data_IF_462669954541
#
_entry.id   IF_462669954541
#
_cell.length_a   1.000
_cell.length_b   1.000
_cell.length_c   1.000
_cell.angle_alpha   90.00
_cell.angle_beta   90.00
_cell.angle_gamma   90.00
#
_symmetry.space_group_name_H-M   'P 1'
#
loop_
_entity.id
_entity.type
_entity.pdbx_description
1 polymer ?
#
# COMPACT_ATOMS: atom_id res chain seq x y z
N UNK A 1 -18.77 -1.42 5.07
CA UNK A 1 -17.96 -0.41 5.06
C UNK A 1 -17.96 0.77 5.46
N UNK A 2 -19.66 1.27 6.43
CA UNK A 2 -19.77 2.47 7.33
C UNK A 2 -18.86 2.50 8.38
N UNK A 3 -18.72 1.65 9.05
CA UNK A 3 -17.73 1.17 9.85
C UNK A 3 -16.08 1.11 9.60
N UNK A 4 -15.67 0.99 8.28
CA UNK A 4 -14.26 1.34 7.73
C UNK A 4 -14.47 3.09 8.02
N UNK A 5 -15.05 3.98 8.22
CA UNK A 5 -15.15 5.74 8.50
C UNK A 5 -14.71 5.51 9.85
N UNK A 6 -13.60 5.81 10.13
CA UNK A 6 -13.12 6.15 10.81
C UNK A 6 -13.36 7.64 11.67
N UNK A 7 -13.68 7.54 13.08
CA UNK A 7 -14.14 8.82 13.98
C UNK A 7 -15.80 9.23 13.16
N UNK A 8 -16.67 8.41 12.05
CA UNK A 8 -17.87 8.72 12.34
C UNK A 8 -18.70 7.73 13.47
N UNK A 9 -19.30 8.63 14.51
CA UNK A 9 -20.35 7.75 15.42
C UNK A 9 -21.33 7.05 14.87
N UNK A 10 -21.68 5.53 15.32
CA UNK A 10 -22.50 4.63 14.57
C UNK A 10 -24.25 5.42 14.69
N UNK A 11 -24.47 6.12 15.02
CA UNK A 11 -25.96 6.79 14.75
C UNK A 11 -25.68 7.21 13.00
N UNK A 12 -24.94 7.65 12.41
CA UNK A 12 -24.62 7.94 11.46
C UNK A 12 -23.76 6.86 10.14
N UNK A 13 -24.29 5.57 10.43
CA UNK A 13 -23.65 4.54 9.64
C UNK A 13 -24.82 4.70 9.10
N UNK A 14 -26.08 4.82 9.10
CA UNK A 14 -26.78 5.13 7.93
C UNK A 14 -27.00 5.64 7.06
N UNK A 15 -26.31 6.82 7.27
CA UNK A 15 -26.25 8.10 5.99
C UNK A 15 -24.83 7.96 5.38
N UNK A 16 -24.07 7.62 5.70
CA UNK A 16 -22.60 6.78 5.16
C UNK A 16 -23.18 6.05 4.16
N UNK A 17 -23.81 4.60 4.71
CA UNK A 17 -24.02 3.70 3.87
C UNK A 17 -24.32 4.14 2.55
N UNK A 18 -25.79 4.85 2.29
CA UNK A 18 -26.50 5.49 1.34
C UNK A 18 -25.29 6.47 0.36
N UNK A 19 -24.61 7.09 1.27
CA UNK A 19 -23.74 8.45 0.41
C UNK A 19 -23.96 8.09 -1.39
N UNK A 20 -23.32 7.54 -1.48
CA UNK A 20 -22.89 7.17 -3.04
C UNK A 20 -24.12 7.13 -3.56
N UNK A 21 -24.89 6.55 -3.36
CA UNK A 21 -26.50 6.67 -4.10
C UNK A 21 -27.00 8.03 -4.01
N UNK A 22 -26.72 8.28 -3.06
CA UNK A 22 -27.41 9.68 -2.54
C UNK A 22 -26.49 10.77 -3.52
N UNK A 23 -25.44 10.91 -3.70
CA UNK A 23 -24.54 12.05 -4.83
C UNK A 23 -25.14 11.18 -6.37
N UNK A 24 -25.19 10.13 -6.61
CA UNK A 24 -25.87 9.97 -7.88
C UNK A 24 -27.16 10.07 -8.00
N UNK A 25 -27.67 10.34 -6.88
CA UNK A 25 -29.51 11.16 -7.35
C UNK A 25 -29.52 11.98 -7.40
N UNK A 26 -28.70 13.15 -6.66
CA UNK A 26 -28.88 14.65 -6.38
C UNK A 26 -27.96 15.26 -7.28
N UNK A 27 -26.86 14.54 -7.97
CA UNK A 27 -26.33 14.97 -9.10
C UNK A 27 -27.14 14.63 -10.73
N UNK A 28 -27.39 13.15 -10.59
CA UNK A 28 -28.33 12.78 -11.95
C UNK A 28 -27.17 12.47 -13.03
N UNK A 29 -26.21 11.62 -12.76
CA UNK A 29 -24.73 11.16 -13.32
C UNK A 29 -24.73 9.88 -12.80
N UNK A 30 -24.19 8.85 -14.23
CA UNK A 30 -23.26 7.94 -13.82
C UNK A 30 -22.63 8.13 -12.75
N UNK A 31 -22.28 7.38 -11.94
CA UNK A 31 -21.58 7.47 -10.50
C UNK A 31 -20.82 5.54 -10.34
N UNK A 32 -19.71 6.06 -10.55
CA UNK A 32 -19.32 4.17 -10.08
C UNK A 32 -17.98 4.34 -8.79
N UNK A 33 -18.12 4.13 -7.81
CA UNK A 33 -16.86 3.77 -7.01
C UNK A 33 -16.12 2.78 -7.04
N UNK A 34 -14.83 3.16 -7.13
CA UNK A 34 -13.98 2.14 -7.65
C UNK A 34 -12.73 2.39 -6.05
N UNK A 35 -12.32 1.23 -5.73
CA UNK A 35 -11.00 0.77 -4.84
C UNK A 35 -10.11 1.80 -5.56
N UNK A 36 -9.20 2.64 -4.63
CA UNK A 36 -7.86 3.54 -5.32
C UNK A 36 -6.88 2.18 -5.68
N UNK A 37 -6.54 1.01 -4.62
CA UNK A 37 -5.60 -0.11 -5.47
C UNK A 37 -6.16 -0.58 -6.68
N UNK A 38 -7.48 -1.12 -7.58
CA UNK A 38 -8.22 -1.26 -8.62
C UNK A 38 -8.03 0.13 -9.46
N UNK A 39 -7.65 1.36 -8.85
CA UNK A 39 -7.56 2.32 -9.98
C UNK A 39 -6.22 2.55 -10.38
N UNK A 40 -5.00 2.30 -9.40
CA UNK A 40 -4.12 1.84 -9.85
C UNK A 40 -3.25 0.95 -10.54
N UNK A 41 -4.00 -0.08 -10.19
CA UNK A 41 -3.51 -1.23 -11.56
C UNK A 41 -4.13 -0.65 -13.17
N UNK A 42 -5.60 -0.32 -13.25
CA UNK A 42 -5.83 0.19 -13.75
C UNK A 42 -5.46 1.54 -15.24
N UNK A 43 -4.68 2.13 -14.30
CA UNK A 43 -3.69 3.30 -14.50
C UNK A 43 -2.38 3.04 -15.16
N UNK A 44 -2.09 1.40 -14.62
CA UNK A 44 -0.44 0.87 -15.06
C UNK A 44 -1.07 0.23 -16.21
N UNK A 45 -2.32 -0.77 -16.36
CA UNK A 45 -2.90 -1.26 -17.66
C UNK A 45 -2.85 -0.49 -18.90
N UNK A 46 -3.54 0.77 -18.76
CA UNK A 46 -3.85 1.96 -19.90
C UNK A 46 -2.42 2.44 -20.02
N UNK A 47 -1.24 2.59 -19.04
CA UNK A 47 0.01 2.69 -19.62
C UNK A 47 1.05 2.39 -19.91
N UNK A 48 0.80 0.81 -20.03
CA UNK A 48 1.62 -0.27 -20.63
C UNK A 48 1.32 -0.82 -21.86
N UNK A 49 0.08 -0.34 -21.66
CA UNK A 49 -1.16 -0.96 -22.58
C UNK A 49 -0.66 -2.51 -22.76
N UNK A 50 -0.92 -3.11 -21.84
CA UNK A 50 -0.93 -4.47 -21.66
C UNK A 50 -1.77 -4.67 -19.91
N UNK A 51 -2.28 -6.42 -19.70
CA UNK A 51 -3.00 -6.41 -18.57
C UNK A 51 -2.07 -7.29 -17.99
N UNK A 52 -2.66 -7.85 -17.11
CA UNK A 52 -2.16 -9.06 -15.96
C UNK A 52 -1.54 -7.90 -15.24
N UNK A 53 -1.80 -6.90 -14.40
CA UNK A 53 -1.03 -6.15 -13.66
C UNK A 53 -1.41 -5.91 -12.23
N UNK A 54 -0.88 -6.50 -11.15
CA UNK A 54 -0.52 -5.86 -9.43
C UNK A 54 0.03 -4.74 -9.52
N UNK A 55 -1.20 -3.89 -8.76
CA UNK A 55 -0.94 -2.41 -8.46
C UNK A 55 -0.70 -2.79 -7.29
N UNK A 56 0.52 -1.71 -6.52
CA UNK A 56 0.58 -1.97 -5.11
C UNK A 56 1.09 -0.41 -4.71
N UNK A 57 0.25 0.50 -3.94
CA UNK A 57 0.08 1.91 -3.82
C UNK A 57 1.10 1.61 -2.19
N UNK A 58 2.54 2.41 -2.09
CA UNK A 58 2.98 2.41 -0.41
C UNK A 58 2.74 3.61 -0.16
N UNK A 59 1.70 4.14 0.46
CA UNK A 59 1.35 4.96 1.21
C UNK A 59 1.19 5.04 2.59
N UNK A 60 0.77 5.98 3.19
CA UNK A 60 0.05 5.76 4.91
C UNK A 60 -0.42 4.20 4.96
N UNK A 61 -0.87 3.34 4.34
CA UNK A 61 -0.69 2.26 4.22
C UNK A 61 -0.65 1.31 2.72
N UNK A 62 -0.69 0.08 2.88
CA UNK A 62 -0.68 -0.01 1.59
C UNK A 62 -2.50 -0.54 0.66
N UNK A 63 -2.19 -0.08 -0.33
CA UNK A 63 -3.47 -0.23 -1.23
C UNK A 63 -3.22 -0.90 -2.62
N UNK A 64 -3.99 -2.14 -2.77
CA UNK A 64 -3.55 -3.39 -4.13
C UNK A 64 -4.61 -3.12 -5.17
N UNK A 65 -4.58 -3.28 -6.17
CA UNK A 65 -5.22 -4.08 -7.34
C UNK A 65 -5.38 -4.50 -8.29
N UNK A 66 -5.50 -5.13 -9.02
CA UNK A 66 -5.42 -6.24 -10.05
C UNK A 66 -6.42 -6.13 -11.12
N UNK A 67 -5.38 -6.17 -11.99
CA UNK A 67 -6.13 -6.19 -13.72
C UNK A 67 -5.73 -7.50 -14.10
N UNK A 68 -6.77 -8.26 -14.61
CA UNK A 68 -6.78 -9.25 -15.29
C UNK A 68 -5.63 -9.82 -16.25
N UNK A 69 -5.61 -10.67 -17.33
CA UNK A 69 -5.28 -10.53 -18.17
C UNK A 69 -6.14 -10.63 -19.59
N UNK A 70 -7.18 -10.37 -19.20
CA UNK A 70 -8.47 -10.11 -20.09
C UNK A 70 -8.57 -8.56 -19.96
N UNK A 71 -7.93 -7.85 -18.99
CA UNK A 71 -8.00 -6.69 -19.10
C UNK A 71 -8.90 -6.24 -17.96
N UNK A 72 -9.87 -6.75 -17.10
CA UNK A 72 -10.70 -6.74 -16.22
C UNK A 72 -10.38 -6.25 -14.76
N UNK A 73 -11.16 -5.17 -14.19
CA UNK A 73 -11.00 -5.62 -12.29
C UNK A 73 -12.16 -6.36 -11.84
N UNK A 74 -11.20 -6.83 -11.25
CA UNK A 74 -12.10 -8.34 -10.23
C UNK A 74 -13.42 -7.76 -9.53
N UNK A 75 -14.27 -8.80 -9.61
CA UNK A 75 -15.55 -8.14 -8.40
C UNK A 75 -15.14 -8.50 -7.23
N UNK A 76 -13.96 -8.69 -6.81
CA UNK A 76 -13.35 -8.35 -5.28
C UNK A 76 -12.46 -7.64 -4.95
N UNK A 77 -12.11 -7.36 -2.97
CA UNK A 77 -11.28 -6.26 -3.04
C UNK A 77 -9.86 -6.96 -3.07
N UNK A 78 -9.40 -6.02 -3.48
CA UNK A 78 -7.78 -7.18 -3.65
C UNK A 78 -7.17 -6.31 -1.93
N UNK A 79 -7.20 -6.30 -0.75
CA UNK A 79 -7.27 -6.28 0.38
C UNK A 79 -5.74 -6.88 0.84
N UNK A 80 -4.75 -7.04 0.26
CA UNK A 80 -2.92 -7.70 0.27
C UNK A 80 -2.46 -6.96 1.32
N UNK A 81 -3.09 -5.83 1.73
CA UNK A 81 -3.09 -4.93 2.72
C UNK A 81 -2.79 -6.02 4.48
N UNK A 82 -3.51 -6.61 4.12
CA UNK A 82 -3.88 -7.55 5.74
C UNK A 82 -3.82 -8.71 4.87
N UNK A 83 -2.88 -8.97 3.95
CA UNK A 83 -2.42 -10.38 3.77
C UNK A 83 -0.98 -10.40 4.64
N UNK A 84 -0.98 -12.06 5.58
CA UNK A 84 0.38 -12.14 5.48
C UNK A 84 1.67 -12.12 4.95
N UNK A 85 2.76 -11.28 5.06
CA UNK A 85 3.85 -11.65 4.92
C UNK A 85 5.02 -11.75 5.33
N UNK A 86 4.87 -11.80 6.27
CA UNK A 86 6.30 -12.10 7.40
C UNK A 86 5.53 -13.27 8.29
N UNK A 87 5.93 -14.43 8.50
CA UNK A 87 5.49 -15.16 9.21
C UNK A 87 6.25 -15.67 10.22
N UNK A 88 7.08 -14.77 10.82
CA UNK A 88 8.53 -14.90 12.17
C UNK A 88 7.91 -15.09 12.95
N UNK A 89 7.69 -15.47 14.25
CA UNK A 89 7.52 -15.06 15.57
C UNK A 89 7.28 -13.83 16.26
N UNK A 90 8.78 -12.79 15.40
CA UNK A 90 8.50 -11.54 16.10
C UNK A 90 8.06 -10.74 15.05
N UNK A 91 7.26 -11.00 14.41
CA UNK A 91 6.14 -10.40 13.27
C UNK A 91 5.40 -9.31 13.62
N UNK A 92 5.68 -7.98 13.33
CA UNK A 92 4.60 -7.06 13.72
C UNK A 92 3.44 -6.99 13.66
N UNK A 93 2.36 -6.74 14.67
CA UNK A 93 0.95 -6.70 14.83
C UNK A 93 0.31 -5.54 14.22
N UNK A 94 -0.33 -5.45 13.52
CA UNK A 94 -0.64 -3.93 12.71
C UNK A 94 -2.03 -3.77 13.78
N UNK A 95 -2.05 -2.46 14.36
CA UNK A 95 -2.89 -1.73 15.70
C UNK A 95 -4.10 -1.99 15.18
N UNK A 96 -5.09 -1.62 14.27
CA UNK A 96 -6.19 -1.67 14.09
C UNK A 96 -6.98 -3.01 13.81
N UNK A 97 -6.35 -3.72 12.57
CA UNK A 97 -6.98 -5.11 12.13
C UNK A 97 -6.17 -6.40 13.00
N UNK A 98 -5.28 -5.93 14.28
CA UNK A 98 -4.38 -7.47 15.18
C UNK A 98 -3.91 -7.78 14.34
N UNK A 99 -3.80 -8.14 12.71
CA UNK A 99 -3.07 -8.70 11.88
C UNK A 99 -1.53 -9.06 12.30
N UNK A 100 -1.07 -10.08 12.14
CA UNK A 100 0.41 -10.26 12.79
C UNK A 100 0.99 -10.73 11.24
N UNK A 101 1.96 -9.58 10.91
CA UNK A 101 3.11 -9.76 9.74
C UNK A 101 2.20 -9.47 8.52
N UNK A 102 1.39 -8.58 8.58
CA UNK A 102 0.42 -7.97 7.35
C UNK A 102 1.05 -6.96 6.47
N UNK A 103 0.57 -7.32 5.02
CA UNK A 103 1.25 -6.39 4.07
C UNK A 103 1.51 -4.71 4.33
N UNK A 104 0.11 -4.04 5.02
CA UNK A 104 0.07 -2.82 5.93
C UNK A 104 1.55 -2.46 6.81
N UNK A 105 2.05 -3.50 7.24
CA UNK A 105 3.24 -3.21 7.59
C UNK A 105 4.56 -3.01 7.64
N UNK A 106 4.48 -3.31 6.43
CA UNK A 106 6.07 -3.57 5.13
C UNK A 106 5.89 -2.93 4.34
N UNK A 107 4.86 -2.60 3.60
CA UNK A 107 4.43 -2.08 2.31
C UNK A 107 4.10 -0.41 2.73
N UNK A 108 4.35 0.14 3.50
CA UNK A 108 3.81 1.54 3.81
C UNK A 108 5.23 2.05 4.30
N UNK A 109 4.82 3.34 4.80
CA UNK A 109 5.37 4.76 5.82
C UNK A 109 5.02 3.92 7.42
N UNK A 110 4.33 2.77 7.42
CA UNK A 110 4.24 2.50 9.15
C UNK A 110 5.88 1.54 9.01
N UNK A 111 6.43 0.45 7.75
CA UNK A 111 7.76 0.04 7.62
C UNK A 111 8.63 1.04 7.74
N UNK A 112 8.80 1.93 7.29
CA UNK A 112 9.68 3.18 7.37
C UNK A 112 9.59 3.82 9.01
N UNK A 113 8.93 3.88 9.62
CA UNK A 113 8.77 4.77 11.06
C UNK A 113 9.08 3.52 12.21
N UNK A 114 8.70 2.40 11.86
CA UNK A 114 8.80 0.64 12.92
C UNK A 114 10.62 0.91 12.71
N UNK A 115 11.06 0.48 11.42
CA UNK A 115 12.35 0.49 11.37
C UNK A 115 13.42 1.39 11.88
N UNK A 116 13.18 3.08 11.36
CA UNK A 116 14.38 3.80 11.71
C UNK A 116 14.82 3.82 12.86
N UNK A 117 14.23 4.12 14.05
CA UNK A 117 15.36 3.43 15.13
C UNK A 117 15.92 2.41 15.29
N UNK A 118 15.49 1.26 14.66
CA UNK A 118 16.81 0.18 14.54
C UNK A 118 18.04 0.69 13.59
N UNK A 119 17.69 1.31 12.70
CA UNK A 119 18.60 1.85 11.86
C UNK A 119 19.52 3.04 12.54
N UNK A 120 18.95 3.43 13.58
CA UNK A 120 19.70 4.72 13.81
C UNK A 120 19.25 6.13 14.11
N UNK A 121 18.26 6.06 13.64
CA UNK A 121 17.52 7.36 13.04
C UNK A 121 16.31 7.61 14.13
N UNK A 122 16.19 8.65 14.57
CA UNK A 122 15.64 9.24 15.60
C UNK A 122 14.59 10.17 15.02
N UNK A 123 13.48 9.72 14.76
CA UNK A 123 12.37 10.78 14.35
C UNK A 123 11.47 11.57 15.58
N UNK A 124 11.35 12.64 15.35
CA UNK A 124 10.61 13.73 15.95
C UNK A 124 9.49 13.44 16.04
N UNK A 125 9.03 13.62 17.55
CA UNK A 125 7.97 13.22 17.94
C UNK A 125 6.52 13.64 17.55
N UNK A 126 6.58 15.33 17.41
CA UNK A 126 5.80 16.06 17.49
C UNK A 126 5.61 16.41 16.05
N UNK A 127 5.71 15.65 14.89
CA UNK A 127 5.35 16.14 13.67
C UNK A 127 4.61 15.10 12.77
N UNK A 128 3.50 15.62 12.07
CA UNK A 128 2.82 14.26 11.19
C UNK A 128 3.48 13.51 10.81
N UNK A 129 2.97 12.61 10.41
CA UNK A 129 3.41 11.13 9.68
C UNK A 129 4.06 11.46 8.05
N UNK A 130 3.57 12.36 7.84
CA UNK A 130 3.99 12.95 6.41
C UNK A 130 5.30 13.54 6.78
N UNK A 131 5.56 14.75 7.35
CA UNK A 131 6.67 15.14 7.97
C UNK A 131 8.07 13.85 8.22
N UNK A 132 7.23 12.72 9.16
CA UNK A 132 8.38 12.04 9.48
C UNK A 132 8.81 10.94 8.72
N UNK A 133 8.08 10.52 7.37
CA UNK A 133 8.46 9.89 6.29
C UNK A 133 9.31 10.73 5.41
N UNK A 134 9.01 12.16 5.32
CA UNK A 134 9.68 13.21 4.79
C UNK A 134 11.36 13.42 5.47
N UNK A 135 11.42 13.13 6.73
CA UNK A 135 12.49 12.93 7.33
C UNK A 135 13.58 12.15 6.98
N UNK A 136 12.76 10.51 7.01
CA UNK A 136 13.41 9.74 6.56
C UNK A 136 14.07 9.83 5.32
N UNK A 137 13.21 9.51 4.44
CA UNK A 137 13.39 9.90 2.90
C UNK A 137 14.52 10.91 2.66
N UNK A 138 14.48 12.51 3.26
CA UNK A 138 16.33 13.03 3.39
C UNK A 138 17.07 12.39 3.71
N UNK A 139 17.17 11.39 4.30
CA UNK A 139 18.16 10.61 5.10
C UNK A 139 18.80 9.75 3.99
N UNK A 140 17.86 9.30 3.31
CA UNK A 140 18.03 8.13 2.05
C UNK A 140 18.37 8.98 1.04
N UNK A 141 17.82 10.14 0.61
CA UNK A 141 19.07 10.87 -0.13
C UNK A 141 19.71 11.37 0.07
N UNK A 142 20.63 11.66 1.38
CA UNK A 142 21.84 11.60 1.87
C UNK A 142 22.44 10.79 2.33
N UNK A 143 22.54 9.54 1.76
CA UNK A 143 23.32 8.67 1.77
C UNK A 143 23.30 8.14 3.01
N UNK A 144 22.47 7.96 3.85
CA UNK A 144 22.54 7.55 5.55
C UNK A 144 21.95 5.88 4.95
N UNK A 145 23.36 5.19 5.80
CA UNK A 145 23.06 3.70 5.40
C UNK A 145 21.99 2.69 5.65
N UNK A 146 21.74 3.49 7.11
CA UNK A 146 20.42 2.87 7.76
C UNK A 146 18.76 2.97 7.35
N UNK A 147 19.01 4.04 6.69
CA UNK A 147 17.81 4.49 5.30
C UNK A 147 17.90 3.63 4.34
N UNK A 148 19.22 3.33 3.75
CA UNK A 148 19.24 2.47 2.65
C UNK A 148 18.37 1.22 3.09
N UNK A 149 19.24 1.01 4.28
CA UNK A 149 18.73 -0.44 4.61
C UNK A 149 17.01 -1.06 4.92
N UNK A 150 16.62 0.26 5.24
CA UNK A 150 14.89 -0.04 5.29
C UNK A 150 14.15 -0.08 4.21
N UNK A 151 14.98 0.69 3.04
CA UNK A 151 14.05 0.66 1.49
C UNK A 151 14.31 -0.92 0.86
N UNK A 152 15.90 -1.37 1.44
CA UNK A 152 16.01 -2.78 0.57
C UNK A 152 14.80 -3.27 1.22
N UNK A 153 15.07 -3.66 2.55
CA UNK A 153 13.77 -4.24 3.46
C UNK A 153 12.86 -4.90 2.88
N UNK A 154 12.28 -3.34 2.61
CA UNK A 154 10.97 -3.28 1.80
C UNK A 154 10.80 -4.25 0.88
N UNK A 155 11.96 -4.14 0.12
CA UNK A 155 12.11 -4.62 -1.56
C UNK A 155 12.54 -6.29 -1.04
N UNK A 156 12.84 -6.59 -0.05
CA UNK A 156 13.45 -8.03 0.10
C UNK A 156 12.57 -8.69 0.32
N UNK A 157 10.98 -7.94 1.50
CA UNK A 157 10.27 -8.81 1.89
C UNK A 157 8.82 -8.24 0.62
N UNK A 158 8.66 -7.65 -0.78
CA UNK A 158 8.45 -7.05 -1.89
C UNK A 158 8.81 -8.58 -2.75
N UNK A 159 9.54 -8.82 -2.95
CA UNK A 159 9.97 -10.02 -3.89
C UNK A 159 9.39 -11.31 -2.92
N UNK A 160 9.43 -11.63 -1.98
CA UNK A 160 8.39 -12.72 -1.54
C UNK A 160 7.47 -12.48 -1.35
N UNK A 161 7.24 -11.53 -0.87
CA UNK A 161 5.26 -11.45 -1.29
C UNK A 161 4.97 -11.82 -3.00
N UNK A 162 5.34 -10.80 -3.62
CA UNK A 162 5.00 -11.74 -4.84
C UNK A 162 5.26 -12.62 -5.68
N UNK A 163 6.29 -13.54 -5.04
CA UNK A 163 6.04 -14.70 -5.17
C UNK A 163 5.20 -15.99 -4.63
N UNK A 164 4.71 -15.33 -3.70
CA UNK A 164 3.17 -15.58 -2.52
C UNK A 164 2.38 -15.07 -3.40
N UNK A 165 1.77 -14.02 -4.27
CA UNK A 165 1.01 -13.52 -4.68
C UNK A 165 0.65 -13.98 -5.89
N UNK A 166 1.88 -14.40 -6.78
CA UNK A 166 1.54 -15.25 -8.07
C UNK A 166 1.05 -16.81 -7.95
N UNK A 167 1.31 -17.01 -7.19
CA UNK A 167 -0.08 -18.29 -6.72
C UNK A 167 -1.38 -18.55 -6.24
N UNK A 168 -1.84 -16.82 -6.83
CA UNK A 168 -3.78 -16.57 -6.61
C UNK A 168 -3.86 -15.20 -7.68
N UNK A 169 -2.34 -15.00 -8.56
CA UNK A 169 -2.92 -14.00 -9.62
C UNK A 169 -2.34 -14.58 -10.30
N UNK A 170 -2.27 -14.16 -11.71
CA UNK A 170 -1.86 -14.27 -13.21
C UNK A 170 -0.92 -13.45 -13.23
N UNK A 171 -0.11 -12.80 -12.73
CA UNK A 171 0.86 -11.03 -12.82
C UNK A 171 1.86 -11.39 -13.63
N UNK A 172 1.70 -10.28 -15.11
CA UNK A 172 2.59 -10.35 -15.79
C UNK A 172 3.79 -9.02 -15.53
N UNK A 173 2.58 -8.21 -15.00
CA UNK A 173 3.42 -6.59 -14.38
C UNK A 173 3.36 -6.07 -13.13
N UNK A 174 3.69 -5.99 -12.35
CA UNK A 174 4.08 -5.04 -11.34
C UNK A 174 4.35 -3.86 -11.17
N UNK A 175 3.39 -3.57 -10.62
CA UNK A 175 3.46 -1.45 -10.55
C UNK A 175 3.64 -1.27 -8.93
N UNK A 176 4.51 -0.47 -8.99
CA UNK A 176 4.77 0.07 -7.30
C UNK A 176 4.81 1.81 -7.25
N UNK A 177 4.38 2.21 -6.71
CA UNK A 177 3.66 3.39 -6.34
C UNK A 177 3.41 4.40 -5.58
N UNK A 178 3.17 5.36 -4.82
CA UNK A 178 3.11 6.08 -3.66
C UNK A 178 4.54 6.41 -3.06
N UNK A 179 3.99 7.55 -1.86
CA UNK A 179 5.25 8.16 -1.45
C UNK A 179 6.80 7.28 -1.08
N UNK A 180 6.24 6.35 -0.55
CA UNK A 180 7.38 5.50 -0.05
C UNK A 180 8.62 5.20 -1.34
N UNK A 181 7.89 5.12 -2.38
CA UNK A 181 8.65 4.67 -3.99
C UNK A 181 8.87 5.99 -4.24
N UNK A 182 9.17 7.54 -3.75
CA UNK A 182 9.82 8.60 -4.20
C UNK A 182 11.20 8.22 -4.55
N UNK A 183 11.63 9.05 -5.40
CA UNK A 183 13.09 9.25 -5.66
C UNK A 183 13.94 8.23 -5.46
N UNK A 184 14.98 7.85 -4.43
CA UNK A 184 16.09 6.35 -4.71
C UNK A 184 14.90 5.62 -3.63
N UNK A 185 13.53 5.88 -3.12
CA UNK A 185 13.15 4.59 -2.29
C UNK A 185 12.43 3.78 -3.26
N UNK A 186 12.09 3.95 -4.56
CA UNK A 186 11.59 3.18 -5.46
C UNK A 186 12.79 2.33 -6.23
N UNK A 187 14.05 3.02 -6.60
CA UNK A 187 15.03 1.88 -6.92
C UNK A 187 15.34 0.87 -6.00
N UNK A 188 15.50 0.76 -4.91
CA UNK A 188 16.31 0.13 -3.57
C UNK A 188 14.79 -0.88 -3.72
N UNK A 189 13.48 -0.24 -3.56
CA UNK A 189 12.76 -1.21 -3.61
C UNK A 189 12.61 -2.72 -4.34
N UNK A 190 12.85 -2.08 -5.71
CA UNK A 190 12.72 -2.62 -6.96
C UNK A 190 13.95 -3.51 -7.24
N UNK A 191 15.22 -2.92 -6.83
CA UNK A 191 16.09 -4.26 -6.68
C UNK A 191 16.62 -5.21 -5.95
N UNK A 192 15.88 -4.64 -4.42
CA UNK A 192 15.59 -5.52 -3.44
C UNK A 192 14.70 -6.82 -3.77
N UNK A 193 13.81 -6.10 -4.12
CA UNK A 193 12.67 -7.43 -5.24
C UNK A 193 12.92 -8.26 -6.27
N UNK A 194 14.09 -8.02 -6.59
CA UNK A 194 14.55 -9.01 -7.91
C UNK A 194 15.70 -9.67 -7.58
N UNK A 195 16.29 -9.35 -6.41
CA UNK A 195 17.12 -10.78 -5.99
C UNK A 195 16.78 -11.88 -5.05
#
# INVERSE_FOLDING_TARGET
VASLFRGVPPEHYGEIRNLFSRIQQELNVPLEVINDGDVTALAGSMSLDDNAILGIAMGSSEATGYVDPSGHIMGWLNELSFAPVDYSPSATTEEWSKDIGCGSMYFSQQCVFRLAPKAGIQIPVDITDVEKLNFVQEKLEGGHEGAIKIWQSMGIFLGYALAHYADFYDIKHVLILGRCTSGKGGDLILSGANE
#
